data_IF_210065428941
#
_entry.id   IF_210065428941
#
_cell.length_a   1.000
_cell.length_b   1.000
_cell.length_c   1.000
_cell.angle_alpha   90.00
_cell.angle_beta   90.00
_cell.angle_gamma   90.00
#
_symmetry.space_group_name_H-M   'P 1'
#
loop_
_entity.id
_entity.type
_entity.pdbx_description
1 polymer ?
2 non-polymer ?
3 water ?
#
# COMPACT_ATOMS: atom_id res chain seq x y z
N UNK A 15 -11.12 -1.08 23.85
CA UNK A 15 -10.90 -1.52 22.48
C UNK A 15 -9.84 -0.67 21.77
N UNK A 16 -9.61 0.56 22.26
CA UNK A 16 -8.58 1.41 21.73
C UNK A 16 -8.93 2.14 20.46
N UNK A 17 -9.91 1.63 19.70
CA UNK A 17 -10.19 2.16 18.37
C UNK A 17 -10.94 3.49 18.44
N UNK A 18 -11.85 3.65 19.39
CA UNK A 18 -12.64 4.87 19.47
C UNK A 18 -11.71 6.06 19.69
N UNK A 19 -11.92 7.10 18.88
CA UNK A 19 -11.17 8.33 19.02
C UNK A 19 -10.99 9.03 17.69
N UNK A 20 -10.08 9.98 17.68
CA UNK A 20 -9.74 10.72 16.46
C UNK A 20 -8.36 10.30 15.98
N UNK A 21 -8.27 9.96 14.70
CA UNK A 21 -7.05 9.45 14.09
C UNK A 21 -6.73 10.32 12.88
N UNK A 22 -5.45 10.36 12.54
CA UNK A 22 -4.97 11.13 11.40
C UNK A 22 -4.03 10.25 10.61
N UNK A 23 -4.10 10.34 9.27
CA UNK A 23 -3.17 9.60 8.42
C UNK A 23 -2.06 10.54 7.93
N UNK A 24 -1.19 9.96 7.10
CA UNK A 24 -0.01 10.67 6.61
C UNK A 24 -0.36 11.81 5.66
N UNK A 25 -1.55 11.81 5.09
CA UNK A 25 -2.03 12.93 4.29
C UNK A 25 -2.62 14.06 5.15
N UNK A 26 -2.82 13.83 6.43
CA UNK A 26 -3.48 14.81 7.25
C UNK A 26 -4.99 14.68 7.29
N UNK A 27 -5.53 13.59 6.76
CA UNK A 27 -6.97 13.34 6.84
C UNK A 27 -7.36 12.98 8.27
N UNK A 28 -8.61 13.24 8.62
CA UNK A 28 -9.13 13.12 9.98
C UNK A 28 -10.23 12.07 10.02
N UNK A 29 -10.01 11.01 10.80
CA UNK A 29 -10.91 9.87 10.94
C UNK A 29 -11.41 9.87 12.38
N UNK A 30 -12.70 10.20 12.56
CA UNK A 30 -13.31 10.29 13.88
C UNK A 30 -14.26 9.12 13.97
N UNK A 31 -13.99 8.20 14.89
CA UNK A 31 -14.65 6.91 14.87
C UNK A 31 -15.04 6.48 16.27
N UNK A 32 -16.17 5.76 16.34
CA UNK A 32 -16.63 5.09 17.55
C UNK A 32 -16.77 3.60 17.24
N UNK A 33 -16.15 2.77 18.07
CA UNK A 33 -16.25 1.33 17.96
C UNK A 33 -17.28 0.84 18.97
N UNK A 34 -18.45 0.37 18.47
CA UNK A 34 -19.55 0.02 19.33
C UNK A 34 -19.51 -1.42 19.79
N UNK A 35 -20.31 -1.72 20.84
CA UNK A 35 -20.32 -3.05 21.43
C UNK A 35 -20.79 -4.12 20.46
N UNK A 36 -21.55 -3.74 19.42
CA UNK A 36 -22.08 -4.68 18.45
C UNK A 36 -21.13 -4.96 17.29
N UNK A 37 -19.87 -4.50 17.36
CA UNK A 37 -18.90 -4.65 16.28
C UNK A 37 -18.95 -3.60 15.20
N UNK A 38 -19.74 -2.56 15.36
CA UNK A 38 -19.85 -1.53 14.34
C UNK A 38 -18.84 -0.42 14.54
N UNK A 39 -18.38 0.14 13.43
CA UNK A 39 -17.66 1.40 13.39
C UNK A 39 -18.57 2.44 12.78
N UNK A 40 -18.63 3.60 13.42
CA UNK A 40 -19.42 4.72 12.94
C UNK A 40 -18.56 5.97 13.10
N UNK A 41 -18.85 6.97 12.31
CA UNK A 41 -18.18 8.25 12.52
C UNK A 41 -18.11 9.07 11.24
N UNK A 42 -17.07 9.90 11.18
CA UNK A 42 -16.90 10.81 10.05
C UNK A 42 -15.46 10.79 9.58
N UNK A 43 -15.31 11.06 8.29
CA UNK A 43 -14.01 11.11 7.64
C UNK A 43 -13.89 12.42 6.87
N UNK A 44 -12.77 13.11 7.06
CA UNK A 44 -12.44 14.33 6.32
C UNK A 44 -11.14 14.08 5.59
N UNK A 45 -11.19 14.06 4.27
CA UNK A 45 -9.97 13.84 3.49
C UNK A 45 -9.25 15.15 3.25
N UNK A 46 -7.95 15.15 3.46
CA UNK A 46 -7.10 16.28 3.12
C UNK A 46 -6.67 16.28 1.65
N UNK A 47 -7.06 15.25 0.89
CA UNK A 47 -6.66 15.09 -0.50
C UNK A 47 -7.87 14.75 -1.36
N UNK A 48 -7.75 15.05 -2.65
CA UNK A 48 -8.75 14.60 -3.60
C UNK A 48 -9.98 15.48 -3.67
N UNK A 49 -11.02 14.93 -4.30
CA UNK A 49 -12.25 15.63 -4.62
C UNK A 49 -13.19 15.49 -3.44
N UNK A 50 -12.91 16.26 -2.41
CA UNK A 50 -13.54 16.06 -1.10
C UNK A 50 -13.42 17.35 -0.33
N UNK A 51 -14.47 17.67 0.40
CA UNK A 51 -14.44 18.81 1.31
C UNK A 51 -15.32 18.51 2.51
N UNK A 52 -14.89 18.99 3.67
CA UNK A 52 -15.62 18.78 4.93
C UNK A 52 -15.76 17.29 5.28
N UNK A 53 -16.78 16.94 6.06
CA UNK A 53 -16.90 15.60 6.62
C UNK A 53 -17.85 14.74 5.81
N UNK A 54 -17.55 13.43 5.79
CA UNK A 54 -18.37 12.41 5.14
C UNK A 54 -18.70 11.33 6.16
N UNK A 55 -19.90 10.75 6.04
CA UNK A 55 -20.30 9.63 6.88
C UNK A 55 -19.44 8.41 6.57
N UNK A 56 -19.06 7.68 7.61
CA UNK A 56 -18.45 6.37 7.43
C UNK A 56 -19.18 5.32 8.26
N UNK A 57 -19.12 4.08 7.79
CA UNK A 57 -19.59 2.94 8.57
C UNK A 57 -18.68 1.76 8.25
N UNK A 58 -18.50 0.89 9.23
CA UNK A 58 -17.68 -0.28 9.05
C UNK A 58 -17.92 -1.28 10.16
N UNK A 59 -16.98 -2.22 10.26
CA UNK A 59 -17.04 -3.32 11.21
C UNK A 59 -15.65 -3.59 11.75
N UNK A 60 -15.59 -4.14 12.97
CA UNK A 60 -14.31 -4.54 13.56
C UNK A 60 -14.55 -5.80 14.37
N UNK A 61 -13.47 -6.54 14.62
CA UNK A 61 -13.47 -7.72 15.48
C UNK A 61 -13.57 -7.26 16.94
N UNK A 62 -14.73 -7.49 17.55
CA UNK A 62 -14.96 -7.02 18.90
C UNK A 62 -14.43 -7.98 19.96
N UNK A 63 -13.82 -9.08 19.57
CA UNK A 63 -13.20 -10.03 20.50
C UNK A 63 -11.92 -10.55 19.88
N UNK A 64 -10.91 -9.70 19.74
CA UNK A 64 -9.68 -10.08 19.04
C UNK A 64 -8.87 -11.10 19.82
N UNK A 65 -7.88 -11.68 19.13
CA UNK A 65 -6.97 -12.60 19.78
C UNK A 65 -6.16 -11.88 20.85
N UNK A 66 -5.68 -12.66 21.82
CA UNK A 66 -4.88 -12.17 22.95
C UNK A 66 -3.41 -12.53 22.83
N UNK A 67 -2.93 -12.79 21.61
CA UNK A 67 -1.58 -13.30 21.38
C UNK A 67 -0.63 -12.25 20.82
N UNK A 68 -1.01 -10.98 20.82
CA UNK A 68 -0.23 -9.92 20.22
C UNK A 68 -0.67 -9.52 18.83
N UNK A 69 -1.60 -10.25 18.23
CA UNK A 69 -2.11 -9.87 16.93
C UNK A 69 -2.96 -8.61 17.04
N UNK A 70 -3.03 -7.87 15.94
CA UNK A 70 -3.92 -6.74 15.87
C UNK A 70 -5.39 -7.09 15.73
N UNK A 71 -6.22 -6.06 15.72
CA UNK A 71 -7.67 -6.18 15.65
C UNK A 71 -8.11 -5.83 14.24
N UNK A 72 -8.65 -6.82 13.52
CA UNK A 72 -9.06 -6.61 12.14
C UNK A 72 -10.28 -5.71 12.04
N UNK A 73 -10.33 -4.90 11.00
CA UNK A 73 -11.41 -3.94 10.85
C UNK A 73 -11.46 -3.47 9.40
N UNK A 74 -12.56 -2.79 9.06
CA UNK A 74 -12.67 -2.10 7.78
C UNK A 74 -13.78 -1.08 7.84
N UNK A 75 -13.72 -0.10 6.93
CA UNK A 75 -14.82 0.86 6.81
C UNK A 75 -14.91 1.42 5.41
N UNK A 76 -16.03 2.05 5.13
CA UNK A 76 -16.35 2.63 3.82
C UNK A 76 -16.77 4.10 4.00
N UNK A 77 -16.32 4.95 3.06
CA UNK A 77 -16.84 6.31 2.84
C UNK A 77 -17.31 6.37 1.39
N UNK A 78 -18.56 6.76 1.15
CA UNK A 78 -19.00 7.23 -0.16
C UNK A 78 -18.82 8.74 -0.20
N UNK A 79 -18.19 9.26 -1.25
CA UNK A 79 -17.74 10.65 -1.28
C UNK A 79 -18.85 11.62 -1.73
N UNK A 80 -19.99 11.51 -1.05
CA UNK A 80 -21.11 12.41 -1.21
C UNK A 80 -21.47 12.96 0.17
N UNK A 81 -21.60 14.28 0.26
CA UNK A 81 -22.10 14.92 1.46
C UNK A 81 -23.00 16.06 1.00
N UNK A 82 -23.38 16.94 1.94
CA UNK A 82 -24.28 18.02 1.58
C UNK A 82 -23.65 19.03 0.64
N UNK A 83 -22.33 19.03 0.51
CA UNK A 83 -21.62 20.05 -0.24
C UNK A 83 -21.08 19.59 -1.59
N UNK A 84 -20.85 18.29 -1.76
CA UNK A 84 -20.10 17.77 -2.89
C UNK A 84 -20.52 16.33 -3.13
N UNK A 85 -20.42 15.89 -4.38
CA UNK A 85 -20.54 14.47 -4.70
C UNK A 85 -19.50 14.12 -5.75
N UNK A 86 -18.53 13.30 -5.37
CA UNK A 86 -17.45 12.86 -6.24
C UNK A 86 -17.69 11.48 -6.83
N UNK A 87 -18.91 10.98 -6.75
CA UNK A 87 -19.31 9.74 -7.42
C UNK A 87 -18.25 8.65 -7.29
N UNK A 88 -17.92 8.36 -6.04
CA UNK A 88 -16.83 7.45 -5.74
C UNK A 88 -16.96 6.99 -4.30
N UNK A 89 -16.23 5.93 -3.96
CA UNK A 89 -16.25 5.39 -2.61
C UNK A 89 -14.91 4.75 -2.32
N UNK A 90 -14.46 4.87 -1.08
CA UNK A 90 -13.24 4.21 -0.62
C UNK A 90 -13.56 3.24 0.49
N UNK A 91 -12.93 2.08 0.44
CA UNK A 91 -12.91 1.17 1.57
C UNK A 91 -11.49 1.03 2.09
N UNK A 92 -11.36 1.02 3.41
CA UNK A 92 -10.10 0.76 4.09
C UNK A 92 -10.21 -0.55 4.83
N UNK A 93 -9.20 -1.40 4.65
CA UNK A 93 -9.09 -2.71 5.29
C UNK A 93 -7.78 -2.79 6.04
N UNK A 94 -7.83 -3.16 7.30
CA UNK A 94 -6.59 -3.21 8.06
C UNK A 94 -6.77 -3.64 9.48
N UNK A 95 -5.91 -3.16 10.35
CA UNK A 95 -5.99 -3.57 11.72
C UNK A 95 -5.44 -2.52 12.66
N UNK A 96 -6.03 -2.47 13.84
CA UNK A 96 -5.57 -1.70 14.96
C UNK A 96 -4.50 -2.48 15.70
N UNK A 97 -3.38 -1.82 15.98
CA UNK A 97 -2.29 -2.37 16.76
C UNK A 97 -2.09 -1.44 17.96
N UNK A 98 -2.32 -1.97 19.16
CA UNK A 98 -2.20 -1.17 20.35
C UNK A 98 -0.76 -1.08 20.83
N UNK A 99 -0.58 -0.32 21.91
CA UNK A 99 0.71 -0.21 22.56
C UNK A 99 1.10 1.23 22.78
N UNK A 100 2.39 1.45 23.02
CA UNK A 100 2.90 2.78 23.34
C UNK A 100 2.44 3.78 22.29
N UNK A 101 2.57 3.43 21.01
CA UNK A 101 2.16 4.26 19.89
C UNK A 101 1.13 3.47 19.09
N UNK A 102 -0.14 3.57 19.50
CA UNK A 102 -1.20 2.84 18.81
C UNK A 102 -1.31 3.31 17.37
N UNK A 103 -1.62 2.37 16.48
CA UNK A 103 -1.76 2.69 15.07
C UNK A 103 -2.86 1.86 14.44
N UNK A 104 -3.42 2.38 13.38
CA UNK A 104 -4.28 1.60 12.50
C UNK A 104 -3.61 1.55 11.14
N UNK A 105 -3.18 0.37 10.73
CA UNK A 105 -2.53 0.17 9.43
C UNK A 105 -3.57 -0.31 8.44
N UNK A 106 -3.67 0.36 7.29
CA UNK A 106 -4.66 0.03 6.30
C UNK A 106 -4.13 -0.01 4.90
N UNK A 107 -4.84 -0.72 4.06
CA UNK A 107 -4.75 -0.55 2.62
C UNK A 107 -6.15 -0.29 2.14
N UNK A 108 -6.27 0.46 1.07
CA UNK A 108 -7.55 0.98 0.62
C UNK A 108 -7.75 0.78 -0.87
N UNK A 109 -9.05 0.80 -1.24
CA UNK A 109 -9.52 0.71 -2.62
C UNK A 109 -10.50 1.84 -2.83
N UNK A 110 -10.22 2.68 -3.83
CA UNK A 110 -11.11 3.78 -4.19
C UNK A 110 -11.67 3.47 -5.55
N UNK A 111 -12.99 3.27 -5.61
CA UNK A 111 -13.69 3.02 -6.86
C UNK A 111 -14.45 4.27 -7.26
N UNK A 112 -14.36 4.65 -8.51
CA UNK A 112 -15.11 5.79 -9.05
C UNK A 112 -16.07 5.27 -10.09
N UNK A 113 -17.23 5.94 -10.20
CA UNK A 113 -18.23 5.50 -11.16
C UNK A 113 -17.66 5.52 -12.56
N UNK A 114 -17.97 4.49 -13.33
CA UNK A 114 -17.46 4.38 -14.70
C UNK A 114 -18.46 3.60 -15.54
N UNK A 115 -18.35 3.74 -16.86
CA UNK A 115 -19.17 2.86 -17.69
C UNK A 115 -18.64 1.44 -17.58
N UNK A 116 -19.46 0.47 -18.03
CA UNK A 116 -18.97 -0.91 -18.08
C UNK A 116 -17.69 -1.01 -18.91
N UNK A 117 -17.62 -0.29 -20.03
CA UNK A 117 -16.46 -0.37 -20.92
C UNK A 117 -15.20 0.19 -20.27
N UNK A 118 -15.32 1.21 -19.41
CA UNK A 118 -14.17 1.77 -18.72
C UNK A 118 -13.97 1.19 -17.33
N UNK A 119 -14.72 0.14 -16.99
CA UNK A 119 -14.67 -0.41 -15.66
C UNK A 119 -13.32 -1.00 -15.30
N UNK A 120 -12.56 -1.47 -16.31
CA UNK A 120 -11.24 -2.01 -16.02
C UNK A 120 -10.34 -0.99 -15.34
N UNK A 121 -10.55 0.30 -15.63
CA UNK A 121 -9.78 1.39 -15.03
C UNK A 121 -10.62 2.22 -14.07
N UNK A 122 -11.18 1.58 -13.06
CA UNK A 122 -12.09 2.28 -12.15
C UNK A 122 -11.71 2.18 -10.68
N UNK A 123 -10.58 1.58 -10.33
CA UNK A 123 -10.22 1.41 -8.91
C UNK A 123 -8.77 1.74 -8.68
N UNK A 124 -8.53 2.70 -7.79
CA UNK A 124 -7.19 2.96 -7.29
C UNK A 124 -6.95 2.14 -6.04
N UNK A 125 -5.68 1.80 -5.80
CA UNK A 125 -5.25 1.13 -4.57
C UNK A 125 -4.19 1.99 -3.90
N UNK A 126 -4.20 1.95 -2.57
CA UNK A 126 -3.20 2.67 -1.80
C UNK A 126 -3.17 2.17 -0.38
N UNK A 127 -2.46 2.96 0.45
CA UNK A 127 -2.29 2.58 1.85
C UNK A 127 -2.21 3.83 2.71
N UNK A 128 -2.87 3.75 3.88
CA UNK A 128 -2.87 4.82 4.86
C UNK A 128 -2.52 4.23 6.23
N UNK A 129 -1.69 4.94 6.98
CA UNK A 129 -1.38 4.61 8.36
C UNK A 129 -1.92 5.73 9.24
N UNK A 130 -2.68 5.34 10.24
CA UNK A 130 -3.33 6.30 11.13
C UNK A 130 -2.73 6.23 12.53
N UNK A 131 -2.51 7.40 13.14
CA UNK A 131 -2.12 7.51 14.53
C UNK A 131 -2.97 8.61 15.17
N UNK A 132 -2.90 8.70 16.50
CA UNK A 132 -3.70 9.70 17.20
C UNK A 132 -3.00 11.06 17.30
N UNK A 133 -1.82 11.23 16.71
CA UNK A 133 -1.08 12.47 16.85
C UNK A 133 -1.51 13.44 15.74
N UNK A 134 -2.10 14.56 16.14
CA UNK A 134 -2.51 15.58 15.19
C UNK A 134 -1.29 16.04 14.40
N UNK A 135 -1.31 15.97 13.07
CA UNK A 135 -0.08 16.22 12.32
C UNK A 135 0.24 17.70 12.22
N UNK A 136 0.03 18.42 13.31
CA UNK A 136 0.39 19.83 13.42
C UNK A 136 1.85 20.05 13.02
N UNK B 13 16.03 8.64 -14.25
CA UNK B 13 17.17 8.48 -15.15
C UNK B 13 17.86 7.13 -14.93
N UNK B 14 18.58 6.67 -15.96
CA UNK B 14 19.45 5.51 -15.78
C UNK B 14 20.29 5.68 -14.51
N UNK B 15 20.97 6.82 -14.40
CA UNK B 15 21.85 7.05 -13.27
C UNK B 15 21.11 7.03 -11.95
N UNK B 16 19.89 7.60 -11.92
CA UNK B 16 19.19 7.70 -10.65
C UNK B 16 18.71 6.36 -10.14
N UNK B 17 18.25 5.48 -11.04
CA UNK B 17 17.68 4.20 -10.63
C UNK B 17 18.76 3.18 -10.31
N UNK B 18 19.78 3.09 -11.16
CA UNK B 18 20.79 2.03 -10.96
C UNK B 18 21.48 2.14 -9.62
N UNK B 19 21.52 1.05 -8.89
CA UNK B 19 22.23 1.01 -7.62
C UNK B 19 21.51 0.13 -6.62
N UNK B 20 21.86 0.29 -5.34
CA UNK B 20 21.29 -0.47 -4.25
C UNK B 20 20.25 0.37 -3.51
N UNK B 21 19.09 -0.23 -3.24
CA UNK B 21 17.98 0.41 -2.56
C UNK B 21 17.56 -0.50 -1.41
N UNK B 22 16.92 0.10 -0.39
CA UNK B 22 16.49 -0.62 0.79
C UNK B 22 15.05 -0.25 1.08
N UNK B 23 14.24 -1.23 1.48
CA UNK B 23 12.88 -0.93 1.92
C UNK B 23 12.79 -0.96 3.44
N UNK B 24 11.57 -0.69 3.94
CA UNK B 24 11.32 -0.58 5.37
C UNK B 24 11.46 -1.92 6.11
N UNK B 25 11.39 -3.03 5.40
CA UNK B 25 11.63 -4.35 6.00
C UNK B 25 13.13 -4.65 6.12
N UNK B 26 14.00 -3.86 5.51
CA UNK B 26 15.42 -4.15 5.47
C UNK B 26 15.84 -4.99 4.30
N UNK B 27 14.97 -5.20 3.33
CA UNK B 27 15.33 -5.92 2.12
C UNK B 27 16.23 -5.06 1.24
N UNK B 28 17.01 -5.73 0.39
CA UNK B 28 18.04 -5.08 -0.43
C UNK B 28 17.71 -5.34 -1.89
N UNK B 29 17.46 -4.26 -2.64
CA UNK B 29 17.07 -4.29 -4.06
C UNK B 29 18.25 -3.72 -4.84
N UNK B 30 18.89 -4.58 -5.64
CA UNK B 30 20.07 -4.22 -6.41
C UNK B 30 19.68 -4.26 -7.88
N UNK B 31 19.72 -3.11 -8.54
CA UNK B 31 19.12 -2.98 -9.87
C UNK B 31 20.00 -2.18 -10.80
N UNK B 32 19.95 -2.54 -12.08
CA UNK B 32 20.56 -1.80 -13.15
C UNK B 32 19.47 -1.44 -14.15
N UNK B 33 19.38 -0.16 -14.49
CA UNK B 33 18.40 0.33 -15.45
C UNK B 33 19.14 0.50 -16.76
N UNK B 34 18.80 -0.35 -17.74
CA UNK B 34 19.50 -0.36 -19.01
C UNK B 34 18.90 0.60 -20.01
N UNK B 35 19.67 0.91 -21.06
CA UNK B 35 19.23 1.91 -22.02
C UNK B 35 17.95 1.51 -22.76
N UNK B 36 17.67 0.21 -22.82
CA UNK B 36 16.53 -0.31 -23.56
C UNK B 36 15.23 -0.35 -22.74
N UNK B 37 15.21 0.26 -21.56
CA UNK B 37 14.06 0.17 -20.67
C UNK B 37 14.04 -1.05 -19.77
N UNK B 38 15.10 -1.85 -19.72
CA UNK B 38 15.10 -3.04 -18.91
C UNK B 38 15.61 -2.75 -17.49
N UNK B 39 15.03 -3.45 -16.52
CA UNK B 39 15.56 -3.54 -15.17
C UNK B 39 16.06 -4.96 -14.96
N UNK B 40 17.26 -5.08 -14.41
CA UNK B 40 17.94 -6.36 -14.18
C UNK B 40 18.72 -6.27 -12.87
N UNK B 41 18.62 -7.32 -12.05
CA UNK B 41 19.38 -7.30 -10.81
C UNK B 41 19.00 -8.43 -9.89
N UNK B 42 19.16 -8.17 -8.60
CA UNK B 42 18.91 -9.16 -7.56
C UNK B 42 18.14 -8.56 -6.41
N UNK B 43 17.39 -9.41 -5.74
CA UNK B 43 16.57 -9.00 -4.61
C UNK B 43 16.87 -9.95 -3.48
N UNK B 44 17.14 -9.38 -2.29
CA UNK B 44 17.36 -10.15 -1.07
C UNK B 44 16.28 -9.69 -0.10
N UNK B 45 15.34 -10.59 0.23
CA UNK B 45 14.26 -10.24 1.14
C UNK B 45 14.67 -10.50 2.58
N UNK B 46 14.37 -9.54 3.45
CA UNK B 46 14.57 -9.73 4.87
C UNK B 46 13.40 -10.43 5.53
N UNK B 47 12.34 -10.74 4.78
CA UNK B 47 11.13 -11.31 5.34
C UNK B 47 10.65 -12.46 4.47
N UNK B 48 9.92 -13.38 5.08
CA UNK B 48 9.24 -14.45 4.36
C UNK B 48 10.15 -15.62 4.04
N UNK B 49 9.66 -16.47 3.14
CA UNK B 49 10.28 -17.74 2.83
C UNK B 49 11.30 -17.52 1.74
N UNK B 50 12.45 -17.00 2.16
CA UNK B 50 13.44 -16.48 1.25
C UNK B 50 14.79 -16.45 1.95
N UNK B 51 15.85 -16.77 1.21
CA UNK B 51 17.20 -16.63 1.73
C UNK B 51 18.11 -16.28 0.57
N UNK B 52 19.11 -15.44 0.84
CA UNK B 52 20.08 -15.02 -0.15
C UNK B 52 19.40 -14.26 -1.28
N UNK B 53 20.01 -14.24 -2.46
CA UNK B 53 19.58 -13.37 -3.55
C UNK B 53 18.73 -14.13 -4.56
N UNK B 54 17.79 -13.42 -5.16
CA UNK B 54 16.94 -13.93 -6.23
C UNK B 54 17.06 -13.03 -7.45
N UNK B 55 16.98 -13.64 -8.63
CA UNK B 55 16.96 -12.86 -9.88
C UNK B 55 15.70 -12.00 -9.96
N UNK B 56 15.84 -10.78 -10.43
CA UNK B 56 14.70 -9.97 -10.82
C UNK B 56 14.87 -9.44 -12.23
N UNK B 57 13.74 -9.17 -12.85
CA UNK B 57 13.71 -8.51 -14.15
C UNK B 57 12.46 -7.66 -14.20
N UNK B 58 12.57 -6.52 -14.89
CA UNK B 58 11.44 -5.62 -15.01
C UNK B 58 11.66 -4.62 -16.13
N UNK B 59 10.86 -3.57 -16.09
CA UNK B 59 10.87 -2.53 -17.12
C UNK B 59 10.67 -1.19 -16.46
N UNK B 60 11.18 -0.14 -17.11
CA UNK B 60 10.95 1.22 -16.65
C UNK B 60 10.79 2.10 -17.88
N UNK B 61 10.16 3.26 -17.67
CA UNK B 61 10.00 4.26 -18.73
C UNK B 61 11.34 4.95 -18.92
N UNK B 62 11.99 4.68 -20.06
CA UNK B 62 13.31 5.25 -20.31
C UNK B 62 13.27 6.67 -20.87
N UNK B 63 12.09 7.25 -21.06
CA UNK B 63 11.96 8.63 -21.52
C UNK B 63 10.81 9.26 -20.77
N UNK B 64 10.96 9.46 -19.47
CA UNK B 64 9.84 9.95 -18.66
C UNK B 64 9.47 11.38 -19.00
N UNK B 65 8.31 11.77 -18.51
CA UNK B 65 7.85 13.13 -18.70
C UNK B 65 8.82 14.12 -18.06
N UNK B 66 8.79 15.34 -18.56
CA UNK B 66 9.65 16.41 -18.07
C UNK B 66 8.87 17.43 -17.24
N UNK B 67 7.79 17.00 -16.62
CA UNK B 67 6.92 17.91 -15.87
C UNK B 67 7.05 17.75 -14.36
N UNK B 68 8.02 16.99 -13.88
CA UNK B 68 8.17 16.74 -12.46
C UNK B 68 7.60 15.45 -11.96
N UNK B 69 6.90 14.69 -12.81
CA UNK B 69 6.35 13.41 -12.41
C UNK B 69 7.47 12.41 -12.21
N UNK B 70 7.15 11.32 -11.51
CA UNK B 70 8.08 10.22 -11.37
C UNK B 70 8.18 9.36 -12.60
N UNK B 71 9.09 8.40 -12.53
CA UNK B 71 9.39 7.48 -13.62
C UNK B 71 8.74 6.14 -13.30
N UNK B 72 7.76 5.76 -14.10
CA UNK B 72 7.02 4.53 -13.85
C UNK B 72 7.89 3.30 -14.13
N UNK B 73 7.70 2.26 -13.33
CA UNK B 73 8.49 1.05 -13.44
C UNK B 73 7.79 -0.11 -12.74
N UNK B 74 8.31 -1.31 -12.97
CA UNK B 74 7.89 -2.49 -12.25
C UNK B 74 8.93 -3.58 -12.40
N UNK B 75 8.87 -4.55 -11.50
CA UNK B 75 9.73 -5.73 -11.63
C UNK B 75 9.08 -6.92 -10.95
N UNK B 76 9.61 -8.09 -11.26
CA UNK B 76 9.16 -9.38 -10.74
C UNK B 76 10.32 -10.16 -10.14
N UNK B 77 10.05 -10.84 -9.02
CA UNK B 77 10.91 -11.87 -8.46
C UNK B 77 10.08 -13.15 -8.35
N UNK B 78 10.56 -14.25 -8.93
CA UNK B 78 10.05 -15.58 -8.58
C UNK B 78 10.95 -16.13 -7.48
N UNK B 79 10.33 -16.65 -6.41
CA UNK B 79 11.05 -16.97 -5.18
C UNK B 79 11.69 -18.35 -5.25
N UNK B 80 12.44 -18.58 -6.33
CA UNK B 80 13.23 -19.78 -6.52
C UNK B 80 14.66 -19.35 -6.84
N UNK B 81 15.62 -19.94 -6.15
CA UNK B 81 17.03 -19.75 -6.45
C UNK B 81 17.73 -21.09 -6.29
N UNK B 82 19.05 -21.07 -6.25
CA UNK B 82 19.82 -22.31 -6.16
C UNK B 82 19.59 -23.04 -4.83
N UNK B 83 19.05 -22.35 -3.84
CA UNK B 83 18.96 -22.88 -2.49
C UNK B 83 17.57 -23.37 -2.13
N UNK B 84 16.53 -22.81 -2.73
CA UNK B 84 15.17 -23.16 -2.32
C UNK B 84 14.17 -22.62 -3.32
N UNK B 85 12.92 -23.08 -3.16
CA UNK B 85 11.80 -22.71 -4.03
C UNK B 85 10.57 -22.57 -3.15
N UNK B 86 10.03 -21.36 -3.06
CA UNK B 86 8.84 -21.06 -2.28
C UNK B 86 7.57 -20.97 -3.13
N UNK B 87 7.63 -21.47 -4.37
CA UNK B 87 6.46 -21.60 -5.24
C UNK B 87 5.59 -20.34 -5.20
N UNK B 88 6.21 -19.21 -5.50
CA UNK B 88 5.54 -17.91 -5.38
C UNK B 88 6.33 -16.88 -6.15
N UNK B 89 5.69 -15.74 -6.40
CA UNK B 89 6.31 -14.65 -7.14
C UNK B 89 5.71 -13.34 -6.66
N UNK B 90 6.53 -12.29 -6.61
CA UNK B 90 6.09 -10.95 -6.26
C UNK B 90 6.33 -10.02 -7.42
N UNK B 91 5.36 -9.15 -7.70
CA UNK B 91 5.58 -8.04 -8.59
C UNK B 91 5.45 -6.73 -7.82
N UNK B 92 6.33 -5.78 -8.11
CA UNK B 92 6.29 -4.44 -7.56
C UNK B 92 5.99 -3.47 -8.70
N UNK B 93 5.03 -2.59 -8.49
CA UNK B 93 4.63 -1.57 -9.45
C UNK B 93 4.78 -0.22 -8.76
N UNK B 94 5.46 0.72 -9.40
CA UNK B 94 5.60 2.00 -8.76
C UNK B 94 6.36 3.00 -9.58
N UNK B 95 7.02 3.93 -8.91
CA UNK B 95 7.75 4.93 -9.65
C UNK B 95 8.92 5.44 -8.83
N UNK B 96 9.97 5.78 -9.57
CA UNK B 96 11.14 6.47 -9.04
C UNK B 96 10.89 7.95 -9.02
N UNK B 97 11.14 8.56 -7.87
CA UNK B 97 11.04 10.00 -7.70
C UNK B 97 12.41 10.45 -7.26
N UNK B 98 13.08 11.24 -8.11
CA UNK B 98 14.42 11.66 -7.81
C UNK B 98 14.45 12.86 -6.89
N UNK B 99 15.67 13.26 -6.51
CA UNK B 99 15.87 14.47 -5.75
C UNK B 99 16.69 14.22 -4.51
N UNK B 100 16.63 15.19 -3.59
CA UNK B 100 17.43 15.14 -2.37
C UNK B 100 17.25 13.83 -1.62
N UNK B 101 16.01 13.38 -1.49
CA UNK B 101 15.70 12.13 -0.80
C UNK B 101 15.03 11.25 -1.84
N UNK B 102 15.84 10.62 -2.68
CA UNK B 102 15.31 9.80 -3.75
C UNK B 102 14.55 8.61 -3.18
N UNK B 103 13.49 8.21 -3.88
CA UNK B 103 12.63 7.14 -3.43
C UNK B 103 12.13 6.34 -4.61
N UNK B 104 11.87 5.07 -4.39
CA UNK B 104 11.02 4.29 -5.29
C UNK B 104 9.81 3.86 -4.48
N UNK B 105 8.65 4.41 -4.83
CA UNK B 105 7.41 4.13 -4.10
C UNK B 105 6.71 3.02 -4.83
N UNK B 106 6.39 1.93 -4.14
CA UNK B 106 5.77 0.79 -4.79
C UNK B 106 4.58 0.21 -4.02
N UNK B 107 3.73 -0.46 -4.81
CA UNK B 107 2.71 -1.40 -4.36
C UNK B 107 3.17 -2.75 -4.87
N UNK B 108 2.81 -3.85 -4.17
CA UNK B 108 3.22 -5.16 -4.64
C UNK B 108 2.09 -6.17 -4.50
N UNK B 109 2.22 -7.24 -5.30
CA UNK B 109 1.31 -8.38 -5.30
C UNK B 109 2.17 -9.62 -5.19
N UNK B 110 1.91 -10.45 -4.21
CA UNK B 110 2.65 -11.69 -3.97
C UNK B 110 1.67 -12.83 -4.18
N UNK B 111 1.88 -13.61 -5.24
CA UNK B 111 1.01 -14.74 -5.56
C UNK B 111 1.74 -16.03 -5.23
N UNK B 112 1.06 -16.93 -4.57
CA UNK B 112 1.61 -18.25 -4.28
C UNK B 112 0.79 -19.34 -4.97
N UNK B 113 1.46 -20.44 -5.33
CA UNK B 113 0.77 -21.49 -6.04
C UNK B 113 -0.39 -22.02 -5.22
N UNK B 114 -1.51 -22.27 -5.90
CA UNK B 114 -2.70 -22.77 -5.21
C UNK B 114 -3.50 -23.63 -6.17
N UNK B 115 -4.35 -24.49 -5.60
CA UNK B 115 -5.29 -25.23 -6.43
C UNK B 115 -6.33 -24.25 -6.97
N UNK B 116 -7.09 -24.71 -7.97
CA UNK B 116 -8.06 -23.82 -8.59
C UNK B 116 -9.11 -23.40 -7.56
N UNK B 117 -9.54 -24.35 -6.71
CA UNK B 117 -10.57 -24.06 -5.73
C UNK B 117 -10.11 -23.01 -4.72
N UNK B 118 -8.82 -22.97 -4.41
CA UNK B 118 -8.26 -22.00 -3.45
C UNK B 118 -7.66 -20.78 -4.11
N UNK B 119 -7.86 -20.62 -5.42
CA UNK B 119 -7.23 -19.51 -6.11
C UNK B 119 -7.69 -18.16 -5.61
N UNK B 120 -8.92 -18.08 -5.10
CA UNK B 120 -9.42 -16.81 -4.58
C UNK B 120 -8.55 -16.28 -3.45
N UNK B 121 -7.86 -17.14 -2.71
CA UNK B 121 -7.03 -16.75 -1.60
C UNK B 121 -5.56 -17.00 -1.88
N UNK B 122 -5.06 -16.51 -3.01
CA UNK B 122 -3.70 -16.83 -3.43
C UNK B 122 -2.80 -15.63 -3.65
N UNK B 123 -3.27 -14.42 -3.33
CA UNK B 123 -2.48 -13.21 -3.57
C UNK B 123 -2.55 -12.26 -2.40
N UNK B 124 -1.38 -11.93 -1.83
CA UNK B 124 -1.26 -10.86 -0.87
C UNK B 124 -0.98 -9.55 -1.58
N UNK B 125 -1.42 -8.46 -0.97
CA UNK B 125 -1.10 -7.11 -1.45
C UNK B 125 -0.36 -6.36 -0.33
N UNK B 126 0.56 -5.50 -0.76
CA UNK B 126 1.26 -4.69 0.21
C UNK B 126 1.93 -3.53 -0.49
N UNK B 127 2.83 -2.88 0.28
CA UNK B 127 3.51 -1.70 -0.24
C UNK B 127 4.90 -1.63 0.38
N UNK B 128 5.86 -1.25 -0.46
CA UNK B 128 7.25 -1.05 -0.03
C UNK B 128 7.71 0.31 -0.52
N UNK B 129 8.41 1.03 0.35
CA UNK B 129 9.06 2.29 0.01
C UNK B 129 10.56 2.05 0.03
N UNK B 130 11.21 2.24 -1.10
CA UNK B 130 12.65 2.06 -1.24
C UNK B 130 13.36 3.40 -1.17
N UNK B 131 14.45 3.44 -0.40
CA UNK B 131 15.30 4.62 -0.25
C UNK B 131 16.74 4.19 -0.44
N UNK B 132 17.61 5.20 -0.55
CA UNK B 132 19.03 4.94 -0.77
C UNK B 132 19.76 4.65 0.53
N UNK B 133 19.17 4.93 1.68
CA UNK B 133 19.77 4.64 2.97
C UNK B 133 18.90 3.67 3.74
N UNK B 134 19.53 2.73 4.42
CA UNK B 134 18.79 1.73 5.20
C UNK B 134 18.01 2.41 6.32
N UNK B 135 16.81 1.95 6.63
CA UNK B 135 16.03 2.55 7.71
C UNK B 135 16.47 2.02 9.06
N UNK B 136 16.03 2.70 10.11
CA UNK B 136 16.31 2.31 11.50
C UNK B 136 17.74 1.81 11.71
#
# INVERSE_FOLDING_TARGET
MASMTGGQQMGRREAGITGTWYNQLGSTFIVTAGADGALTGTYESAAGKAESRYVLTGRYDSAPATDGSGTALGWTVAWKNNYRNAHSATTWSGQYVGGAEARINTQWLLTFGATEANGWASTYVGHDTFTKVKPSAASIDAAKKAGVNNGNPLDAVQQ
MASMTGGQQMGRREAGITGTWYNQLGSTFIVTAGADGALTGTYESAAGKAESRYVLTGRYDSAPATDGSGTALGWTVAWKNNYRNAHSATTWSGQYVGGAEARINTQWLLTFGATEANGWASTYVGHDTFTKVKPSAASIDAAKKAGVNNGNPLDAVQQ
#
